data_IF_169126021545
#
_entry.id   IF_169126021545
#
_cell.length_a   1.000
_cell.length_b   1.000
_cell.length_c   1.000
_cell.angle_alpha   90.00
_cell.angle_beta   90.00
_cell.angle_gamma   90.00
#
_symmetry.space_group_name_H-M   'P 1'
#
loop_
_entity.id
_entity.type
_entity.pdbx_description
1 polymer ?
#
# COMPACT_ATOMS: atom_id res chain seq x y z
N UNK A 1 -37.14 -3.57 9.55
CA UNK A 1 -35.45 -3.28 9.06
C UNK A 1 -33.98 -3.35 10.09
N UNK A 2 -33.39 -4.09 10.07
CA UNK A 2 -32.05 -4.29 11.43
C UNK A 2 -31.38 -2.80 11.25
N UNK A 3 -31.30 -2.02 11.99
CA UNK A 3 -30.48 -0.74 11.65
C UNK A 3 -28.97 -1.20 11.93
N UNK A 4 -28.69 -0.31 10.62
CA UNK A 4 -27.43 -0.76 9.63
C UNK A 4 -25.92 0.16 10.83
N UNK A 5 -25.08 -0.92 10.93
CA UNK A 5 -23.81 -0.28 11.71
C UNK A 5 -23.37 0.86 11.15
N UNK A 6 -23.66 1.91 11.61
CA UNK A 6 -22.85 3.46 11.17
C UNK A 6 -21.15 3.23 11.15
N UNK A 7 -20.64 2.81 10.43
CA UNK A 7 -18.73 3.34 10.18
C UNK A 7 -18.42 4.24 9.69
N UNK A 8 -17.12 5.06 10.48
CA UNK A 8 -16.75 6.11 10.14
C UNK A 8 -15.21 6.03 10.22
N UNK A 9 -15.00 5.96 8.43
CA UNK A 9 -13.62 5.82 8.26
C UNK A 9 -12.84 7.31 8.29
N UNK A 10 -11.59 6.96 9.32
CA UNK A 10 -10.88 8.41 9.16
C UNK A 10 -9.42 8.00 8.63
N UNK A 11 -9.10 9.10 7.65
CA UNK A 11 -7.92 9.17 7.47
C UNK A 11 -6.80 10.31 7.10
N UNK A 12 -5.88 10.54 7.44
CA UNK A 12 -5.40 11.83 7.31
C UNK A 12 -5.63 12.50 6.31
N UNK A 13 -5.17 11.92 4.58
CA UNK A 13 -5.51 12.29 3.50
C UNK A 13 -5.55 11.22 2.42
N UNK A 14 -6.17 11.51 1.34
CA UNK A 14 -6.41 10.23 0.52
C UNK A 14 -5.47 10.25 -0.52
N UNK A 15 -4.16 10.94 -0.41
CA UNK A 15 -3.28 10.73 -1.58
C UNK A 15 -2.83 9.96 -2.12
N UNK A 16 -2.37 9.64 -3.48
CA UNK A 16 -2.08 8.90 -4.37
C UNK A 16 -1.47 7.12 -3.67
N UNK A 17 -1.77 6.58 -3.38
CA UNK A 17 -0.95 5.44 -2.79
C UNK A 17 -1.93 4.36 -1.92
N UNK A 18 -1.47 3.12 -1.14
CA UNK A 18 -1.80 2.18 -0.61
C UNK A 18 -3.16 2.30 0.41
N UNK A 19 -2.82 3.41 1.20
CA UNK A 19 -4.14 3.54 2.02
C UNK A 19 -5.28 3.91 1.74
N UNK A 20 -4.71 4.94 0.29
CA UNK A 20 -5.91 5.48 -0.52
C UNK A 20 -6.85 4.54 -0.67
N UNK A 21 -5.97 3.87 -1.45
CA UNK A 21 -6.65 2.34 -2.22
C UNK A 21 -7.99 1.78 -1.39
N UNK A 22 -6.94 0.88 -0.02
CA UNK A 22 -7.91 0.11 0.54
C UNK A 22 -8.95 0.82 1.16
N UNK A 23 -9.39 1.91 1.77
CA UNK A 23 -10.19 2.91 2.24
C UNK A 23 -11.31 2.81 1.16
N UNK A 24 -10.99 3.31 -0.06
CA UNK A 24 -11.76 3.53 -1.33
C UNK A 24 -12.56 2.28 -1.68
N UNK A 25 -11.41 1.02 -1.46
CA UNK A 25 -12.62 -0.10 -1.56
C UNK A 25 -12.76 -0.33 -0.38
N UNK A 26 -12.64 -0.24 0.85
CA UNK A 26 -13.74 -0.95 1.62
C UNK A 26 -15.28 0.51 1.58
N UNK A 27 -14.81 1.71 1.19
CA UNK A 27 -16.22 2.25 0.92
C UNK A 27 -16.93 1.77 -0.04
N UNK A 28 -16.56 1.28 -1.31
CA UNK A 28 -17.29 0.95 -2.07
C UNK A 28 -17.86 -0.27 -1.77
N UNK A 29 -16.83 -1.72 -1.66
CA UNK A 29 -17.24 -2.81 -1.25
C UNK A 29 -18.26 -3.76 -0.12
N UNK A 30 -18.25 -2.82 0.79
CA UNK A 30 -18.84 -3.20 2.20
C UNK A 30 -20.62 -2.61 2.10
N UNK A 31 -21.16 -3.55 2.26
CA UNK A 31 -22.51 -4.25 1.97
C UNK A 31 -23.67 -3.07 2.06
N UNK A 32 -23.79 -1.90 1.44
CA UNK A 32 -24.88 -0.41 2.00
C UNK A 32 -25.95 -0.91 2.69
N UNK A 33 -26.23 -2.00 2.18
CA UNK A 33 -27.30 -3.16 3.41
C UNK A 33 -27.50 -3.03 4.94
N UNK A 34 -25.93 -2.93 5.19
CA UNK A 34 -25.89 -3.70 6.50
C UNK A 34 -24.98 -2.30 7.11
N UNK A 35 -24.18 -1.69 6.48
CA UNK A 35 -23.20 -0.77 6.80
C UNK A 35 -23.82 0.85 6.27
N UNK A 36 -23.67 1.88 7.11
CA UNK A 36 -23.95 3.15 6.65
C UNK A 36 -22.59 3.55 6.71
N UNK A 37 -22.11 3.99 5.92
CA UNK A 37 -20.28 4.23 6.13
C UNK A 37 -20.67 5.80 5.28
N UNK A 38 -19.19 6.62 6.19
CA UNK A 38 -18.82 8.04 5.98
C UNK A 38 -17.50 8.21 5.96
N UNK A 39 -17.05 8.72 5.10
CA UNK A 39 -15.23 9.11 4.87
C UNK A 39 -15.00 10.76 5.50
N UNK A 40 -14.18 10.27 6.39
CA UNK A 40 -13.66 11.87 6.83
C UNK A 40 -11.92 12.17 6.68
N UNK A 41 -11.65 12.76 5.88
CA UNK A 41 -10.21 12.93 5.26
C UNK A 41 -9.70 14.67 5.59
N UNK A 42 -8.55 14.69 5.64
CA UNK A 42 -7.70 16.30 4.95
C UNK A 42 -7.73 16.56 3.79
N UNK A 43 -6.79 17.62 3.25
CA UNK A 43 -6.57 17.87 2.04
C UNK A 43 -5.08 16.89 1.96
N UNK A 44 -4.72 16.84 0.48
CA UNK A 44 -3.71 16.39 0.06
C UNK A 44 -2.84 17.76 0.14
N UNK A 45 -1.30 17.59 0.55
CA UNK A 45 -0.67 18.92 -0.26
C UNK A 45 -0.72 19.21 -1.67
N UNK A 46 0.03 20.38 -2.13
CA UNK A 46 -0.10 20.77 -3.64
C UNK A 46 0.62 20.03 -4.27
N UNK A 47 1.95 19.47 -3.62
CA UNK A 47 3.21 18.32 -4.60
C UNK A 47 2.10 17.21 -4.26
N UNK A 48 1.06 16.82 -4.08
CA UNK A 48 0.55 15.18 -3.87
C UNK A 48 -0.82 15.62 -4.89
N UNK A 49 -1.10 14.34 -5.51
CA UNK A 49 -1.63 14.13 -6.18
C UNK A 49 -3.45 13.85 -5.34
N UNK A 50 -4.83 13.99 -5.35
CA UNK A 50 -5.89 13.72 -4.20
C UNK A 50 -6.36 12.52 -5.28
N UNK A 51 -6.14 11.25 -4.74
CA UNK A 51 -6.67 9.77 -5.30
C UNK A 51 -8.17 9.76 -4.95
N UNK A 52 -8.87 10.49 -4.73
CA UNK A 52 -10.28 11.12 -4.81
C UNK A 52 -10.65 12.12 -5.95
N UNK A 53 -9.81 12.89 -6.55
CA UNK A 53 -10.11 14.01 -7.53
C UNK A 53 -9.95 12.84 -8.99
N UNK A 54 -8.46 11.94 -8.42
CA UNK A 54 -7.94 11.42 -9.91
C UNK A 54 -8.59 10.37 -9.89
N UNK A 55 -8.94 9.12 -9.49
CA UNK A 55 -9.24 8.02 -9.52
C UNK A 55 -10.58 7.82 -8.77
N UNK A 56 -11.16 7.84 -7.53
CA UNK A 56 -12.24 7.40 -6.70
C UNK A 56 -13.06 8.77 -7.14
N UNK A 57 -13.70 9.11 -7.56
CA UNK A 57 -14.58 10.27 -7.68
C UNK A 57 -16.30 10.07 -7.57
N UNK A 58 -16.30 8.88 -7.60
CA UNK A 58 -17.50 8.32 -7.10
C UNK A 58 -17.67 8.40 -5.23
N UNK A 59 -16.41 8.62 -4.61
CA UNK A 59 -16.73 8.45 -3.33
C UNK A 59 -16.53 9.85 -2.66
N UNK A 60 -17.54 10.07 -2.20
CA UNK A 60 -18.15 11.00 -0.89
C UNK A 60 -17.19 10.95 -0.27
N UNK A 61 -16.53 12.54 0.42
CA UNK A 61 -15.60 12.44 1.76
C UNK A 61 -16.04 13.94 2.40
N UNK A 62 -16.11 13.90 3.92
CA UNK A 62 -16.01 14.95 4.83
C UNK A 62 -14.85 15.21 4.68
N UNK A 63 -14.33 16.78 4.08
CA UNK A 63 -12.58 17.26 4.17
C UNK A 63 -12.74 17.74 5.32
N UNK A 64 -11.93 18.10 6.54
CA UNK A 64 -11.84 18.55 7.50
C UNK A 64 -10.18 19.07 7.63
N UNK A 65 -10.03 20.49 7.17
CA UNK A 65 -8.68 21.71 6.93
C UNK A 65 -8.22 21.02 8.50
N UNK A 66 -6.64 20.89 8.35
CA UNK A 66 -5.60 20.40 9.16
C UNK A 66 -5.53 18.90 9.84
N UNK A 67 -6.05 18.51 8.89
CA UNK A 67 -6.14 16.90 9.26
C UNK A 67 -4.92 16.48 8.09
N UNK A 68 -4.21 17.40 7.26
CA UNK A 68 -3.26 16.63 6.33
C UNK A 68 -2.28 16.34 7.33
N UNK A 69 -0.69 16.12 6.19
CA UNK A 69 -0.05 15.52 6.10
C UNK A 69 0.96 16.56 7.36
N UNK A 70 0.85 17.41 7.07
CA UNK A 70 1.80 18.39 8.32
C UNK A 70 0.92 18.23 9.71
N UNK A 71 2.03 18.75 10.82
CA UNK A 71 1.56 18.94 12.06
C UNK A 71 2.23 20.32 12.34
N UNK A 72 1.02 21.14 13.21
CA UNK A 72 0.54 22.31 13.34
C UNK A 72 -0.10 22.28 14.29
N UNK A 73 0.32 23.00 15.64
CA UNK A 73 -1.03 22.36 16.85
C UNK A 73 -2.15 23.44 16.50
N UNK A 74 -2.44 24.23 15.96
CA UNK A 74 -3.36 25.27 15.83
C UNK A 74 -4.36 24.55 14.68
N UNK A 75 -3.86 23.89 13.64
CA UNK A 75 -4.59 23.32 12.45
C UNK A 75 -5.09 22.14 13.30
N UNK A 76 -4.04 21.34 13.66
CA UNK A 76 -4.46 20.13 14.72
C UNK A 76 -5.88 20.04 15.49
N UNK A 77 -5.76 21.37 16.30
CA UNK A 77 -6.82 21.60 17.50
C UNK A 77 -7.98 21.90 16.66
N UNK A 78 -8.08 22.38 15.42
CA UNK A 78 -9.17 22.67 14.64
C UNK A 78 -9.95 21.50 13.81
N UNK A 79 -8.65 20.73 13.75
CA UNK A 79 -9.13 19.39 12.98
C UNK A 79 -9.84 18.40 13.94
N UNK A 80 -8.96 18.41 14.96
CA UNK A 80 -9.53 17.44 16.75
C UNK A 80 -11.41 18.09 16.44
N UNK A 81 -11.65 19.20 16.71
CA UNK A 81 -12.85 19.87 17.22
C UNK A 81 -13.78 19.33 16.03
N UNK A 82 -13.28 19.67 14.95
CA UNK A 82 -14.16 19.23 13.70
C UNK A 82 -14.44 17.92 14.06
N UNK A 83 -13.50 16.95 14.28
CA UNK A 83 -13.88 15.47 14.46
C UNK A 83 -14.39 15.41 15.55
N UNK A 84 -14.77 15.87 16.55
CA UNK A 84 -15.15 15.66 17.83
C UNK A 84 -16.97 16.03 17.40
N UNK A 85 -16.68 16.99 16.90
CA UNK A 85 -18.70 17.71 16.62
C UNK A 85 -19.39 16.34 15.19
N UNK A 86 -18.16 16.30 14.52
CA UNK A 86 -18.63 14.72 13.32
C UNK A 86 -18.86 13.56 14.36
N UNK A 87 -17.94 13.25 14.82
CA UNK A 87 -18.63 11.85 15.60
C UNK A 87 -19.70 12.04 16.28
N UNK A 88 -19.85 13.33 16.90
CA UNK A 88 -21.60 13.84 17.62
C UNK A 88 -22.30 13.81 16.87
N UNK A 89 -22.58 14.05 15.77
CA UNK A 89 -23.49 14.20 14.67
C UNK A 89 -23.55 13.06 14.00
N UNK A 90 -22.93 12.31 13.46
CA UNK A 90 -23.34 11.05 12.82
C UNK A 90 -23.31 10.48 13.82
N UNK A 91 -22.92 10.09 15.10
CA UNK A 91 -22.77 8.92 15.95
C UNK A 91 -22.79 7.52 15.23
N UNK A 92 -21.04 7.22 14.98
CA UNK A 92 -20.83 6.49 14.89
C UNK A 92 -20.92 5.02 16.01
N UNK A 93 -21.28 3.67 15.36
CA UNK A 93 -21.33 2.34 16.22
C UNK A 93 -19.75 2.13 16.11
N UNK A 94 -18.79 2.07 14.68
CA UNK A 94 -17.49 2.09 14.31
C UNK A 94 -16.74 3.40 13.98
N UNK A 95 -15.79 3.76 14.95
CA UNK A 95 -14.54 4.35 14.33
C UNK A 95 -13.50 3.89 14.24
N UNK A 96 -13.32 3.47 12.55
CA UNK A 96 -11.76 3.07 12.21
C UNK A 96 -10.73 4.34 11.20
N UNK A 97 -9.87 4.54 12.08
CA UNK A 97 -8.64 5.22 11.78
C UNK A 97 -7.85 4.68 11.28
N UNK A 98 -6.91 5.40 9.83
CA UNK A 98 -5.99 5.10 9.41
C UNK A 98 -4.95 6.28 9.09
N UNK A 99 -3.58 5.74 9.39
CA UNK A 99 -2.25 6.65 9.13
C UNK A 99 -2.23 7.47 10.73
N UNK A 100 -0.73 7.54 10.31
CA UNK A 100 -0.26 8.30 12.41
C UNK A 100 -1.11 9.29 12.66
N UNK A 101 -1.92 10.51 11.96
CA UNK A 101 -1.97 11.40 12.49
C UNK A 101 -3.55 11.26 12.86
N UNK A 102 -4.30 10.87 12.12
CA UNK A 102 -5.28 10.69 11.72
C UNK A 102 -5.69 9.83 13.00
N UNK A 103 -5.00 8.64 13.13
CA UNK A 103 -5.02 7.47 14.09
C UNK A 103 -4.73 8.29 15.59
N UNK A 104 -4.08 9.52 15.33
CA UNK A 104 -3.83 9.85 17.12
C UNK A 104 -5.08 10.99 16.97
N UNK A 105 -5.49 11.94 16.06
CA UNK A 105 -6.49 12.46 16.39
C UNK A 105 -7.80 12.19 16.41
N UNK A 106 -8.19 11.24 15.76
CA UNK A 106 -9.70 10.50 15.45
C UNK A 106 -9.91 9.76 16.84
N UNK A 107 -8.66 8.24 17.19
CA UNK A 107 -9.05 7.92 18.25
C UNK A 107 -9.23 8.64 19.83
N UNK A 108 -8.42 9.81 19.94
CA UNK A 108 -8.52 11.03 20.76
C UNK A 108 -9.91 11.56 20.23
N UNK A 109 -10.14 12.13 19.64
CA UNK A 109 -11.51 12.81 19.04
C UNK A 109 -12.86 11.40 19.51
N UNK A 110 -12.69 10.21 19.65
CA UNK A 110 -13.43 9.49 19.61
C UNK A 110 -13.85 9.23 21.27
N UNK A 111 -12.49 9.81 22.26
CA UNK A 111 -12.45 9.53 23.68
C UNK A 111 -13.45 10.30 23.92
N UNK A 112 -13.13 11.96 23.60
CA UNK A 112 -13.79 13.12 23.98
C UNK A 112 -15.32 13.31 23.70
N UNK A 113 -16.06 12.53 22.97
CA UNK A 113 -16.48 12.85 22.02
C UNK A 113 -17.77 12.10 23.11
N UNK A 114 -17.82 11.12 23.85
CA UNK A 114 -18.17 10.92 24.98
C UNK A 114 -19.12 9.47 24.13
N UNK A 115 -18.71 8.90 23.59
CA UNK A 115 -19.69 7.89 22.15
C UNK A 115 -18.69 6.41 22.62
N UNK A 116 -19.86 5.36 23.02
CA UNK A 116 -19.35 3.88 23.12
C UNK A 116 -19.05 3.13 22.00
N UNK A 117 -18.05 4.17 20.56
CA UNK A 117 -18.17 3.92 19.45
C UNK A 117 -16.69 3.08 19.96
N UNK A 118 -16.93 1.62 19.11
CA UNK A 118 -15.99 0.60 18.46
C UNK A 118 -14.95 1.19 18.32
N UNK A 119 -13.40 1.04 19.10
CA UNK A 119 -12.24 2.26 18.07
C UNK A 119 -11.32 1.17 17.52
N UNK A 120 -10.87 1.20 16.00
CA UNK A 120 -10.33 0.24 15.16
C UNK A 120 -9.33 1.12 14.82
N UNK A 121 -8.09 0.90 14.68
CA UNK A 121 -6.92 1.50 14.25
C UNK A 121 -5.88 0.11 13.21
N UNK A 122 -6.03 1.05 11.80
CA UNK A 122 -4.89 0.74 10.79
C UNK A 122 -3.72 0.71 10.82
N UNK A 123 -2.28 -0.13 10.95
CA UNK A 123 -0.88 0.64 10.82
C UNK A 123 -0.83 0.09 9.09
N UNK A 124 -0.47 1.01 8.32
CA UNK A 124 -0.84 0.30 6.65
C UNK A 124 0.97 0.67 6.47
N UNK A 125 1.97 0.27 7.49
CA UNK A 125 3.38 0.22 7.27
C UNK A 125 4.30 0.38 8.66
N UNK A 126 5.42 0.29 8.58
CA UNK A 126 6.26 0.22 9.51
C UNK A 126 6.60 1.72 10.04
N UNK A 127 5.89 2.16 10.51
CA UNK A 127 5.70 3.38 11.49
C UNK A 127 7.27 3.68 12.04
N UNK A 128 7.62 2.86 12.68
CA UNK A 128 9.01 2.84 13.47
C UNK A 128 10.55 2.65 12.66
N UNK A 129 10.61 2.77 11.40
CA UNK A 129 11.78 2.39 10.58
C UNK A 129 11.69 3.81 9.64
N UNK A 130 12.57 4.21 9.72
CA UNK A 130 12.62 5.20 8.13
C UNK A 130 12.35 7.07 8.54
N UNK A 131 11.37 6.73 9.21
CA UNK A 131 10.84 7.91 9.29
C UNK A 131 10.44 9.15 10.37
N UNK A 132 11.46 8.86 11.47
CA UNK A 132 11.69 9.49 12.39
C UNK A 132 12.67 9.52 13.40
N UNK A 133 13.50 10.05 13.66
CA UNK A 133 15.08 9.92 14.37
C UNK A 133 14.82 10.04 16.09
N UNK A 134 15.65 9.50 16.58
CA UNK A 134 15.98 9.12 17.78
C UNK A 134 14.55 9.49 18.83
N UNK A 135 14.67 10.93 20.00
CA UNK A 135 13.39 10.85 20.61
C UNK A 135 12.22 11.37 20.15
N UNK A 136 12.11 11.74 18.79
CA UNK A 136 10.78 11.91 18.42
C UNK A 136 10.28 10.04 17.88
N UNK A 137 10.50 9.27 17.36
CA UNK A 137 10.50 7.77 17.64
C UNK A 137 9.87 7.30 18.71
N UNK A 138 10.68 7.72 20.05
CA UNK A 138 10.55 7.29 21.42
C UNK A 138 8.71 7.78 22.02
N UNK A 139 8.79 9.03 21.26
CA UNK A 139 7.24 9.81 21.32
C UNK A 139 6.38 9.58 20.70
N UNK A 140 6.20 9.31 19.56
CA UNK A 140 5.05 8.42 18.50
C UNK A 140 5.13 7.40 19.60
N UNK A 141 6.38 6.49 19.71
CA UNK A 141 5.78 5.32 20.63
C UNK A 141 5.16 5.25 21.86
N UNK A 142 5.13 5.97 22.20
CA UNK A 142 4.72 6.70 23.93
C UNK A 142 3.12 7.08 23.65
N UNK A 143 3.11 8.04 22.89
CA UNK A 143 1.71 7.76 22.07
C UNK A 143 0.71 6.66 21.84
N UNK A 144 1.41 6.07 20.82
CA UNK A 144 0.66 4.52 20.30
C UNK A 144 0.25 3.77 21.08
N UNK A 145 1.39 3.85 22.61
CA UNK A 145 1.19 2.71 23.86
C UNK A 145 -0.09 3.18 24.20
N UNK A 146 -0.32 4.58 24.52
CA UNK A 146 -1.26 5.42 25.73
C UNK A 146 -2.48 4.94 24.76
N UNK A 147 -2.64 5.28 22.91
CA UNK A 147 -4.19 5.38 22.30
C UNK A 147 -4.12 3.55 22.09
N UNK A 148 -3.37 2.82 22.11
CA UNK A 148 -3.62 1.02 22.02
C UNK A 148 -4.12 0.73 23.28
N UNK A 149 -4.09 1.43 24.56
CA UNK A 149 -4.66 1.05 25.60
C UNK A 149 -6.30 1.07 25.45
N UNK A 150 -6.82 2.09 24.60
CA UNK A 150 -8.20 2.60 24.57
C UNK A 150 -8.48 2.41 23.19
N UNK A 151 -8.14 1.35 22.63
CA UNK A 151 -8.20 1.10 21.02
C UNK A 151 -8.88 -0.61 21.28
N UNK A 152 -10.05 -0.64 20.99
CA UNK A 152 -10.72 -1.98 21.03
C UNK A 152 -9.88 -3.06 19.57
N UNK A 153 -9.56 -2.77 18.96
CA UNK A 153 -8.97 -3.78 18.04
C UNK A 153 -7.58 -2.79 16.87
N UNK A 154 -6.48 -3.66 17.29
CA UNK A 154 -5.60 -2.94 16.54
C UNK A 154 -5.18 -3.83 14.99
N UNK A 155 -5.31 -3.13 13.67
CA UNK A 155 -4.90 -3.73 12.29
C UNK A 155 -3.61 -3.80 11.56
N UNK A 156 -2.76 -4.68 11.34
CA UNK A 156 -1.76 -4.88 10.93
C UNK A 156 -1.99 -5.18 9.30
N UNK A 157 -1.48 -4.46 8.55
CA UNK A 157 -1.38 -5.29 7.19
C UNK A 157 -0.93 -5.76 6.85
N UNK A 158 -0.20 -6.52 7.70
CA UNK A 158 1.02 -7.76 7.11
C UNK A 158 1.84 -8.25 8.82
N UNK A 159 1.95 -9.18 8.68
CA UNK A 159 2.64 -10.12 9.68
C UNK A 159 4.40 -9.18 10.43
N UNK A 160 5.09 -8.80 9.39
CA UNK A 160 6.14 -8.24 10.07
C UNK A 160 5.88 -6.76 10.32
N UNK A 161 4.78 -5.97 10.38
CA UNK A 161 3.72 -4.46 10.44
C UNK A 161 3.96 -5.11 12.08
N UNK A 162 2.70 -5.97 12.26
CA UNK A 162 2.34 -6.70 13.34
C UNK A 162 3.64 -7.06 14.47
N UNK A 163 4.67 -7.55 14.14
CA UNK A 163 5.31 -8.11 14.78
C UNK A 163 6.46 -6.58 15.15
N UNK A 164 6.74 -6.13 14.86
CA UNK A 164 7.78 -4.59 14.88
C UNK A 164 6.66 -3.51 15.85
N UNK A 165 5.46 -3.89 15.78
CA UNK A 165 4.50 -3.09 17.08
C UNK A 165 5.06 -3.86 18.19
N UNK A 166 4.34 -4.69 18.32
CA UNK A 166 4.40 -5.81 19.05
C UNK A 166 6.22 -5.37 20.06
N UNK A 167 6.75 -5.63 19.06
CA UNK A 167 8.56 -5.62 19.78
C UNK A 167 8.39 -4.48 20.51
N UNK A 168 7.46 -3.44 19.83
CA UNK A 168 7.79 -1.86 20.69
C UNK A 168 7.00 -1.75 21.56
N UNK A 169 6.07 -2.99 22.19
CA UNK A 169 4.47 -3.06 23.36
C UNK A 169 3.87 -2.09 22.64
N UNK A 170 3.45 -1.76 21.48
CA UNK A 170 1.85 -1.38 21.29
C UNK A 170 1.56 -2.03 21.38
N UNK A 171 0.54 -1.89 21.71
CA UNK A 171 -0.74 -3.31 21.88
C UNK A 171 -0.43 -4.48 22.65
N UNK A 172 -1.29 -5.64 22.42
CA UNK A 172 -1.20 -6.68 22.83
C UNK A 172 -1.58 -8.00 21.79
N UNK A 173 -1.07 -9.09 21.79
CA UNK A 173 -1.14 -10.07 21.04
C UNK A 173 -2.38 -10.11 20.53
N UNK A 174 -3.41 -10.53 21.61
CA UNK A 174 -5.17 -10.62 21.19
C UNK A 174 -5.93 -9.79 20.63
N UNK A 175 -5.29 -8.28 20.51
CA UNK A 175 -5.83 -6.86 20.15
C UNK A 175 -5.08 -6.94 18.97
N UNK A 176 -4.44 -7.93 18.04
CA UNK A 176 -4.10 -7.66 16.82
C UNK A 176 -4.60 -8.55 15.95
N UNK A 177 -5.28 -7.90 14.29
CA UNK A 177 -6.12 -8.43 13.58
C UNK A 177 -4.85 -8.28 12.23
N UNK A 178 -4.04 -9.61 11.78
CA UNK A 178 -3.33 -9.43 10.26
C UNK A 178 -4.79 -9.20 9.03
N UNK A 179 -4.94 -7.96 8.51
CA UNK A 179 -5.70 -7.68 7.31
C UNK A 179 -5.09 -7.36 6.05
N UNK A 180 -4.46 -8.49 4.83
CA UNK A 180 -3.74 -7.85 4.22
C UNK A 180 -4.52 -7.47 3.05
N UNK A 181 -4.17 -5.92 2.75
CA UNK A 181 -4.84 -5.62 1.63
C UNK A 181 -5.39 -6.55 0.29
N UNK A 182 -6.66 -5.62 -0.05
CA UNK A 182 -7.11 -6.52 -1.07
C UNK A 182 -7.70 -5.78 -2.38
N UNK A 183 -7.09 -5.95 -3.69
CA UNK A 183 -7.46 -5.31 -4.82
C UNK A 183 -8.62 -6.36 -5.66
N UNK A 184 -9.36 -5.61 -6.58
CA UNK A 184 -10.36 -6.11 -7.46
C UNK A 184 -9.00 -7.12 -8.32
N UNK A 185 -9.79 -8.28 -9.09
CA UNK A 185 -9.76 -9.11 -9.84
C UNK A 185 -8.49 -8.15 -11.13
N UNK A 186 -7.93 -8.61 -11.89
CA UNK A 186 -7.36 -7.54 -12.98
C UNK A 186 -7.76 -7.69 -14.46
N UNK A 187 -7.62 -6.90 -14.84
CA UNK A 187 -7.95 -6.71 -16.05
C UNK A 187 -7.80 -8.46 -17.07
N UNK A 188 -8.78 -8.45 -17.90
CA UNK A 188 -8.58 -9.93 -18.55
C UNK A 188 -8.61 -9.96 -19.75
N UNK A 189 -7.48 -8.91 -20.65
CA UNK A 189 -7.18 -8.51 -21.98
C UNK A 189 -5.79 -9.44 -21.71
N UNK A 190 -5.61 -9.75 -23.21
CA UNK A 190 -4.49 -10.83 -23.42
C UNK A 190 -3.66 -9.87 -23.83
N UNK A 191 -2.21 -10.69 -22.97
CA UNK A 191 -1.04 -10.29 -23.20
C UNK A 191 -0.50 -9.33 -24.53
N UNK A 192 -0.75 -10.38 -25.17
CA UNK A 192 -0.83 -9.93 -26.77
C UNK A 192 -1.20 -8.87 -27.13
N UNK A 193 -2.50 -8.38 -26.67
CA UNK A 193 -3.34 -7.57 -26.96
C UNK A 193 -2.65 -6.22 -26.44
N UNK A 194 -2.31 -6.19 -25.07
CA UNK A 194 -2.24 -5.05 -24.12
C UNK A 194 -0.88 -4.87 -24.79
N UNK A 195 0.49 -5.60 -25.09
CA UNK A 195 1.69 -5.08 -25.81
C UNK A 195 1.22 -4.35 -27.05
N UNK A 196 0.49 -4.98 -28.03
CA UNK A 196 0.00 -4.09 -29.14
C UNK A 196 -0.45 -2.56 -29.04
N UNK A 197 -1.13 -2.51 -27.96
CA UNK A 197 -1.85 -1.10 -26.94
C UNK A 197 -0.50 -0.06 -26.46
N UNK A 198 0.34 -1.01 -25.75
CA UNK A 198 1.33 -0.14 -25.31
C UNK A 198 2.38 -0.02 -25.93
N UNK A 199 2.66 -0.36 -27.84
CA UNK A 199 3.57 -0.48 -28.27
C UNK A 199 4.86 -1.06 -28.20
N UNK A 200 4.74 -2.56 -27.02
CA UNK A 200 5.55 -2.92 -26.60
C UNK A 200 6.16 -4.37 -27.67
N UNK A 201 7.33 -4.20 -27.99
CA UNK A 201 7.81 -5.32 -28.61
C UNK A 201 7.80 -6.59 -28.39
N UNK A 202 6.70 -7.78 -29.16
CA UNK A 202 6.61 -8.93 -28.32
C UNK A 202 7.66 -9.68 -27.97
N UNK A 203 8.95 -9.81 -28.68
CA UNK A 203 9.87 -10.66 -28.55
C UNK A 203 10.82 -10.11 -26.98
N UNK A 204 10.67 -9.10 -26.87
CA UNK A 204 11.61 -8.44 -25.54
C UNK A 204 10.94 -8.88 -24.16
N UNK A 205 11.58 -9.54 -23.75
CA UNK A 205 11.44 -9.54 -22.01
C UNK A 205 11.51 -8.17 -21.32
N UNK A 206 10.02 -7.74 -20.69
CA UNK A 206 10.10 -6.79 -19.79
C UNK A 206 9.76 -7.00 -18.40
N UNK A 207 10.35 -6.46 -17.37
CA UNK A 207 10.82 -6.04 -16.68
C UNK A 207 10.21 -4.51 -15.77
N UNK A 208 9.07 -4.71 -15.39
CA UNK A 208 8.46 -3.87 -14.76
C UNK A 208 8.10 -3.05 -13.18
N UNK A 209 8.88 -1.99 -12.95
CA UNK A 209 8.82 -1.68 -11.54
C UNK A 209 7.32 -0.38 -11.79
N UNK A 210 6.49 -0.41 -10.32
CA UNK A 210 5.54 0.66 -10.23
C UNK A 210 5.62 1.41 -8.98
N UNK A 211 6.16 2.52 -8.86
CA UNK A 211 6.74 3.16 -7.00
C UNK A 211 6.65 4.55 -7.69
N UNK A 212 6.66 5.26 -6.73
CA UNK A 212 7.31 6.47 -6.76
C UNK A 212 8.39 6.77 -6.88
N UNK A 213 9.51 7.47 -7.44
CA UNK A 213 10.50 7.46 -7.58
C UNK A 213 11.20 8.54 -6.44
N UNK A 214 11.87 8.11 -5.56
CA UNK A 214 11.95 8.55 -3.88
C UNK A 214 12.96 7.98 -3.19
N UNK A 215 14.16 8.24 -2.35
CA UNK A 215 14.66 7.86 -1.79
C UNK A 215 14.62 6.07 -1.34
N UNK A 216 13.39 6.29 -1.10
CA UNK A 216 13.19 4.65 -0.71
C UNK A 216 12.60 3.64 -1.21
N UNK A 217 12.25 4.05 -1.92
CA UNK A 217 12.25 3.13 -3.20
C UNK A 217 13.28 2.57 -4.44
N UNK A 218 14.36 3.56 -3.86
CA UNK A 218 16.04 2.87 -4.29
C UNK A 218 16.08 3.45 -5.97
N UNK A 219 15.20 4.11 -7.33
CA UNK A 219 15.50 4.18 -8.57
C UNK A 219 16.71 4.30 -8.54
N UNK A 220 17.86 4.48 -7.77
CA UNK A 220 18.94 4.06 -7.95
C UNK A 220 19.55 3.09 -8.08
N UNK A 221 19.43 1.71 -7.40
CA UNK A 221 18.90 0.72 -7.32
C UNK A 221 18.70 0.02 -8.47
N UNK A 222 17.48 0.21 -9.15
CA UNK A 222 17.26 -0.33 -10.30
C UNK A 222 17.60 0.31 -11.53
N UNK A 223 18.73 1.26 -11.43
CA UNK A 223 19.94 1.55 -12.52
C UNK A 223 21.13 0.41 -12.58
N UNK A 224 21.46 0.42 -11.75
CA UNK A 224 22.39 -0.16 -11.05
C UNK A 224 22.23 -2.13 -11.63
N UNK A 225 21.14 -2.30 -10.78
CA UNK A 225 20.45 -3.65 -11.67
C UNK A 225 20.90 -3.81 -13.04
N UNK A 226 20.01 -2.86 -13.92
CA UNK A 226 19.89 -2.45 -15.43
C UNK A 226 21.32 -2.78 -16.02
N UNK A 227 22.53 -1.66 -15.18
CA UNK A 227 23.46 -1.76 -15.93
C UNK A 227 24.30 -3.09 -15.53
N UNK A 228 24.25 -3.88 -14.58
CA UNK A 228 24.55 -5.90 -14.07
C UNK A 228 24.33 -5.70 -15.47
N UNK A 229 23.24 -6.12 -15.72
CA UNK A 229 22.03 -7.14 -16.86
C UNK A 229 22.83 -6.25 -18.02
N UNK A 230 22.81 -5.49 -18.28
CA UNK A 230 23.83 -5.10 -19.39
C UNK A 230 25.11 -6.07 -19.81
N UNK A 231 25.88 -6.04 -18.37
CA UNK A 231 27.39 -6.00 -18.49
C UNK A 231 26.96 -7.63 -18.43
N UNK A 232 26.09 -8.58 -18.11
CA UNK A 232 25.93 -9.69 -18.39
C UNK A 232 25.32 -10.25 -19.40
N UNK A 233 25.11 -9.27 -20.54
CA UNK A 233 24.54 -9.51 -21.91
C UNK A 233 23.13 -10.08 -21.84
N UNK A 234 22.30 -10.16 -21.24
CA UNK A 234 20.66 -10.62 -20.75
C UNK A 234 19.93 -9.64 -21.37
N UNK A 235 19.37 -9.89 -22.39
CA UNK A 235 18.38 -9.31 -22.96
C UNK A 235 17.42 -9.08 -22.26
N UNK A 236 17.17 -7.62 -21.71
CA UNK A 236 15.43 -7.37 -20.54
C UNK A 236 15.66 -5.82 -20.59
N UNK A 237 14.10 -5.70 -20.73
CA UNK A 237 14.24 -4.18 -20.91
C UNK A 237 13.08 -3.69 -19.82
N UNK A 238 13.43 -2.17 -19.14
CA UNK A 238 12.98 -2.07 -17.61
C UNK A 238 11.86 -1.40 -18.04
N UNK A 239 10.82 -1.36 -17.57
CA UNK A 239 9.68 0.01 -17.92
C UNK A 239 8.93 0.20 -16.39
N UNK A 240 9.43 1.99 -15.95
CA UNK A 240 9.24 2.34 -14.57
C UNK A 240 8.36 3.05 -14.87
N UNK A 241 7.30 3.30 -14.02
CA UNK A 241 6.45 3.35 -13.98
C UNK A 241 5.62 4.11 -12.33
N UNK A 242 5.89 6.09 -12.56
CA UNK A 242 5.80 6.42 -11.53
C UNK A 242 6.39 8.19 -11.56
N UNK A 243 6.40 8.74 -10.73
CA UNK A 243 6.90 9.75 -10.61
C UNK A 243 7.61 10.21 -9.18
N UNK A 244 8.58 11.48 -8.98
CA UNK A 244 9.09 11.61 -7.68
C UNK A 244 9.94 12.46 -7.70
N UNK A 245 10.43 12.99 -6.66
CA UNK A 245 11.81 13.42 -6.46
C UNK A 245 13.14 13.27 -7.24
N UNK A 246 12.75 11.86 -7.15
CA UNK A 246 14.23 11.19 -7.72
C UNK A 246 14.13 11.01 -9.74
N UNK A 247 12.93 11.68 -10.25
CA UNK A 247 12.18 10.94 -11.84
C UNK A 247 13.51 11.36 -12.80
N UNK A 248 13.81 12.48 -12.98
CA UNK A 248 14.55 13.45 -13.87
C UNK A 248 15.82 13.38 -13.33
N UNK A 249 16.25 12.68 -12.63
CA UNK A 249 17.40 12.42 -12.25
C UNK A 249 17.87 10.85 -12.57
N UNK A 250 17.25 10.32 -12.38
CA UNK A 250 17.28 8.71 -13.17
C UNK A 250 16.71 8.35 -14.80
N UNK A 251 15.89 9.40 -14.95
CA UNK A 251 15.98 9.30 -16.31
C UNK A 251 17.32 9.62 -16.92
N UNK A 252 18.13 11.08 -16.73
CA UNK A 252 18.65 11.76 -17.19
C UNK A 252 20.27 10.86 -16.99
N UNK A 253 20.33 9.75 -15.77
CA UNK A 253 21.39 8.75 -15.62
C UNK A 253 21.63 7.48 -16.44
N UNK A 254 20.01 6.67 -16.77
CA UNK A 254 19.66 5.79 -17.84
C UNK A 254 20.07 6.39 -19.22
N UNK A 255 19.99 7.55 -19.49
CA UNK A 255 20.31 7.59 -20.84
C UNK A 255 21.77 8.04 -20.95
N UNK A 256 22.50 8.50 -19.72
CA UNK A 256 24.10 8.60 -20.62
C UNK A 256 25.31 6.94 -19.97
N UNK A 257 24.17 6.62 -19.35
CA UNK A 257 24.65 5.34 -19.39
C UNK A 257 24.43 3.88 -20.55
N UNK A 258 23.52 4.59 -20.89
CA UNK A 258 22.83 3.96 -22.20
C UNK A 258 21.61 2.78 -21.64
N UNK A 259 21.28 2.91 -20.84
CA UNK A 259 20.24 1.83 -19.44
C UNK A 259 19.39 0.95 -20.65
N UNK A 260 18.67 -0.06 -20.97
CA UNK A 260 17.42 -0.55 -21.46
C UNK A 260 16.58 -0.52 -20.58
N UNK A 261 16.29 1.02 -19.80
CA UNK A 261 15.22 1.67 -19.15
C UNK A 261 14.01 2.14 -19.52
N UNK A 262 12.68 2.14 -20.27
CA UNK A 262 11.76 3.10 -20.22
C UNK A 262 10.91 3.84 -19.15
N UNK A 263 10.90 5.26 -19.25
CA UNK A 263 10.30 5.91 -18.07
C UNK A 263 8.92 6.44 -18.98
N UNK A 264 7.82 6.07 -17.64
CA UNK A 264 7.16 5.98 -18.47
C UNK A 264 5.90 7.02 -17.63
N UNK A 265 6.69 7.81 -16.46
CA UNK A 265 5.91 8.60 -15.53
C UNK A 265 4.70 7.87 -15.12
N UNK A 266 3.41 9.25 -14.22
CA UNK A 266 2.71 8.49 -13.74
C UNK A 266 1.34 7.80 -14.90
N UNK A 267 1.08 6.77 -14.12
CA UNK A 267 0.02 5.93 -14.67
C UNK A 267 -1.52 5.50 -14.24
N UNK A 268 -2.57 5.33 -14.46
CA UNK A 268 -3.80 4.85 -14.56
C UNK A 268 -3.50 3.30 -14.22
N UNK A 269 -3.53 2.82 -15.32
CA UNK A 269 -3.10 1.63 -15.73
C UNK A 269 -2.24 0.78 -15.51
N UNK A 270 -1.94 0.47 -14.17
CA UNK A 270 -0.82 -0.28 -13.69
C UNK A 270 -1.02 -1.78 -13.64
N UNK A 271 -2.27 -2.19 -13.77
CA UNK A 271 -2.75 -3.85 -14.25
C UNK A 271 -2.44 -4.47 -15.10
N UNK A 272 -2.46 -3.38 -16.13
CA UNK A 272 -2.60 -3.78 -17.94
C UNK A 272 -1.09 -3.84 -18.14
N UNK A 273 -0.07 -2.65 -17.38
CA UNK A 273 1.18 -2.54 -17.64
C UNK A 273 1.79 -4.22 -16.97
N UNK A 274 1.47 -4.61 -15.98
CA UNK A 274 1.77 -5.57 -15.60
C UNK A 274 1.02 -7.09 -15.82
N UNK A 275 -0.06 -6.86 -16.65
CA UNK A 275 -0.42 -7.74 -17.94
C UNK A 275 0.05 -8.10 -18.90
N UNK A 276 0.55 -7.03 -19.09
CA UNK A 276 2.29 -6.61 -20.60
C UNK A 276 3.10 -7.35 -20.27
N UNK A 277 3.84 -7.25 -19.33
CA UNK A 277 5.46 -7.79 -18.42
C UNK A 277 5.53 -8.97 -18.55
N UNK A 278 6.61 -9.33 -17.86
CA UNK A 278 7.18 -10.35 -17.60
C UNK A 278 7.64 -11.51 -16.31
N UNK A 279 8.10 -9.73 -16.06
CA UNK A 279 9.18 -10.13 -14.48
C UNK A 279 8.61 -8.61 -13.97
N UNK A 280 8.17 -8.72 -12.82
CA UNK A 280 7.88 -7.73 -12.02
C UNK A 280 9.14 -7.53 -10.57
N UNK A 281 9.75 -6.14 -10.55
CA UNK A 281 10.51 -5.74 -9.45
C UNK A 281 10.45 -4.65 -8.52
N UNK A 282 10.72 -4.35 -7.33
CA UNK A 282 10.54 -3.81 -6.35
C UNK A 282 12.15 -3.78 -5.81
N UNK A 283 12.70 -2.50 -5.74
CA UNK A 283 13.83 -2.47 -4.92
C UNK A 283 13.73 -1.43 -3.78
N UNK A 284 13.00 -1.48 -3.42
CA UNK A 284 13.01 -0.47 -1.94
C UNK A 284 14.03 -1.24 -0.86
N UNK A 285 13.95 -0.14 0.04
CA UNK A 285 14.66 -0.01 1.14
C UNK A 285 13.81 -0.76 2.51
N UNK A 286 12.59 -0.28 2.31
CA UNK A 286 11.33 -0.98 3.39
C UNK A 286 10.08 -0.68 2.93
N UNK A 287 8.95 -1.56 3.19
CA UNK A 287 7.79 -1.90 2.80
C UNK A 287 6.64 -2.23 4.21
N UNK A 288 5.64 -1.91 3.99
CA UNK A 288 4.64 -2.85 4.46
C UNK A 288 4.15 -3.90 3.58
N UNK A 289 2.89 -3.64 2.79
CA UNK A 289 2.40 -4.21 1.93
C UNK A 289 2.25 -3.61 0.46
N UNK A 290 3.03 -3.28 -0.40
CA UNK A 290 3.24 -2.71 -1.62
C UNK A 290 2.10 -3.49 -2.42
N UNK A 291 1.06 -2.70 -2.99
CA UNK A 291 -0.31 -2.81 -3.84
C UNK A 291 0.27 -3.31 -4.94
N UNK A 292 1.30 -2.77 -5.61
CA UNK A 292 2.35 -2.99 -7.07
C UNK A 292 2.49 -4.39 -7.02
N UNK A 293 3.24 -4.73 -6.24
CA UNK A 293 3.08 -6.61 -5.91
C UNK A 293 1.88 -7.45 -5.88
N UNK A 294 0.98 -6.80 -5.51
CA UNK A 294 -0.17 -7.60 -5.40
C UNK A 294 -0.74 -7.77 -6.93
N UNK A 295 -0.87 -6.70 -7.73
CA UNK A 295 -0.81 -6.27 -9.07
C UNK A 295 -0.27 -7.23 -9.77
N UNK A 296 1.18 -7.30 -9.37
CA UNK A 296 2.04 -7.68 -10.38
C UNK A 296 1.66 -9.55 -10.25
N UNK A 297 1.93 -9.90 -9.10
CA UNK A 297 1.01 -11.77 -8.59
C UNK A 297 -0.22 -11.87 -9.23
N UNK A 298 -1.25 -10.77 -9.35
CA UNK A 298 -2.44 -10.95 -9.52
C UNK A 298 -2.01 -11.30 -11.09
N UNK A 299 -1.63 -10.69 -12.31
CA UNK A 299 -1.44 -10.53 -13.15
C UNK A 299 -0.02 -11.73 -13.45
N UNK A 300 -0.23 -12.64 -12.54
CA UNK A 300 0.63 -13.83 -13.00
C UNK A 300 2.01 -13.57 -13.01
N UNK A 301 3.04 -12.62 -12.63
CA UNK A 301 4.37 -12.09 -12.99
C UNK A 301 5.07 -12.71 -11.87
N UNK A 302 6.59 -13.50 -12.09
CA UNK A 302 7.16 -13.84 -11.13
C UNK A 302 7.84 -12.27 -10.83
N UNK A 303 8.18 -12.42 -9.21
CA UNK A 303 8.28 -10.95 -8.05
C UNK A 303 9.85 -11.14 -8.01
N UNK A 304 10.97 -10.18 -8.23
CA UNK A 304 12.34 -9.80 -7.74
C UNK A 304 11.69 -9.02 -6.67
N UNK A 305 12.80 -8.84 -5.38
CA UNK A 305 12.51 -7.87 -4.56
C UNK A 305 13.01 -8.23 -3.22
N UNK A 306 13.96 -6.81 -2.45
CA UNK A 306 14.77 -7.25 -1.45
C UNK A 306 13.93 -8.11 0.21
N UNK A 307 14.15 -8.47 0.76
CA UNK A 307 13.88 -9.48 2.21
C UNK A 307 14.09 -8.46 2.93
N UNK A 308 13.35 -7.05 2.37
CA UNK A 308 12.77 -6.36 3.55
C UNK A 308 11.04 -5.78 4.29
N UNK A 309 11.26 -5.65 5.32
CA UNK A 309 9.83 -5.16 5.87
C UNK A 309 8.39 -6.24 5.59
N UNK A 310 7.43 -6.63 4.97
CA UNK A 310 6.46 -7.34 5.12
C UNK A 310 6.37 -7.57 3.52
N UNK A 311 7.15 -7.77 2.97
CA UNK A 311 7.32 -8.34 0.99
C UNK A 311 7.31 -9.76 1.43
N UNK A 312 7.92 -10.76 2.51
CA UNK A 312 7.45 -12.29 2.53
C UNK A 312 6.01 -12.17 2.90
N UNK A 313 5.44 -11.66 2.86
CA UNK A 313 3.71 -12.00 3.00
C UNK A 313 2.97 -11.95 1.53
N UNK A 314 3.85 -11.69 0.98
CA UNK A 314 3.31 -11.36 -1.05
C UNK A 314 4.38 -12.49 -1.43
N UNK A 315 5.86 -12.51 -1.17
CA UNK A 315 6.29 -13.50 -2.18
C UNK A 315 7.00 -14.24 -1.24
N UNK A 316 6.97 -15.82 -1.74
CA UNK A 316 7.44 -17.01 -0.70
C UNK A 316 8.57 -17.04 -1.98
N UNK A 317 9.89 -17.16 -1.44
CA UNK A 317 10.82 -17.16 -2.08
C UNK A 317 11.01 -18.58 -2.64
N UNK A 318 11.56 -18.20 -3.97
CA UNK A 318 11.80 -19.61 -4.68
C UNK A 318 10.73 -20.40 -5.27
N UNK A 319 9.13 -19.84 -4.46
CA UNK A 319 7.86 -20.50 -4.86
C UNK A 319 7.10 -19.47 -5.92
N UNK A 320 7.07 -18.42 -5.49
CA UNK A 320 6.52 -17.17 -6.01
C UNK A 320 7.04 -16.20 -6.67
N UNK A 321 8.53 -16.07 -6.61
CA UNK A 321 8.98 -14.86 -7.09
C UNK A 321 10.38 -15.44 -6.31
N UNK A 322 11.15 -14.21 -6.47
CA UNK A 322 12.53 -14.09 -5.92
C UNK A 322 12.97 -13.31 -4.60
N UNK A 323 13.19 -13.77 -3.10
CA UNK A 323 13.41 -12.70 -2.16
C UNK A 323 14.92 -12.75 -2.14
N UNK A 324 15.98 -11.65 -2.51
CA UNK A 324 17.30 -11.81 -2.52
C UNK A 324 17.49 -10.36 -1.43
N UNK A 325 19.17 -10.51 -0.84
CA UNK A 325 19.40 -9.41 -0.76
C UNK A 325 19.30 -8.39 -1.26
N UNK A 326 19.43 -6.72 -0.76
CA UNK A 326 19.20 -5.43 -1.73
C UNK A 326 20.31 -5.27 -2.50
N UNK A 327 21.37 -5.72 -2.59
CA UNK A 327 22.28 -5.99 -3.39
C UNK A 327 22.00 -6.26 -4.91
N UNK A 328 22.56 -4.95 -5.69
CA UNK A 328 22.29 -5.04 -7.05
C UNK A 328 22.84 -6.17 -7.77
N UNK A 329 24.08 -6.46 -7.31
CA UNK A 329 24.26 -7.98 -7.87
C UNK A 329 23.49 -9.28 -7.76
N UNK A 330 22.66 -9.15 -6.68
CA UNK A 330 21.86 -10.80 -6.48
C UNK A 330 20.32 -10.28 -6.69
N UNK A 331 19.92 -9.65 -7.11
CA UNK A 331 18.91 -9.16 -7.61
C UNK A 331 19.05 -9.23 -8.95
N UNK A 332 19.99 -8.88 -9.83
CA UNK A 332 20.43 -9.10 -11.44
C UNK A 332 20.06 -10.72 -11.66
N UNK A 333 21.07 -11.44 -10.27
CA UNK A 333 21.27 -12.71 -10.75
C UNK A 333 20.04 -13.40 -10.69
N UNK A 334 18.79 -13.27 -9.82
CA UNK A 334 17.77 -13.30 -9.94
C UNK A 334 16.68 -13.23 -11.41
N UNK A 335 17.08 -11.62 -11.71
CA UNK A 335 16.59 -11.38 -13.07
C UNK A 335 16.82 -12.18 -14.24
N UNK A 336 18.33 -12.74 -14.21
CA UNK A 336 18.77 -13.21 -15.08
C UNK A 336 18.23 -14.66 -15.15
N UNK A 337 18.29 -15.23 -14.12
CA UNK A 337 17.53 -17.03 -14.37
C UNK A 337 16.10 -16.92 -14.72
N UNK A 338 15.51 -15.40 -14.32
CA UNK A 338 13.58 -14.79 -14.99
C UNK A 338 13.93 -14.92 -16.33
N UNK A 339 14.56 -14.00 -16.63
CA UNK A 339 15.06 -13.82 -18.31
C UNK A 339 15.31 -15.04 -19.20
N UNK A 340 16.22 -15.78 -18.26
CA UNK A 340 16.27 -17.29 -19.66
C UNK A 340 15.41 -18.22 -19.75
N UNK A 341 14.81 -18.48 -18.40
CA UNK A 341 14.06 -19.31 -18.64
C UNK A 341 12.87 -19.61 -18.30
N UNK A 342 11.70 -19.74 -19.07
CA UNK A 342 10.12 -19.24 -19.69
C UNK A 342 9.49 -20.01 -18.63
N UNK A 343 9.81 -21.17 -18.27
CA UNK A 343 9.61 -22.47 -17.66
C UNK A 343 9.46 -21.80 -16.24
N UNK A 344 10.38 -21.36 -15.79
CA UNK A 344 10.66 -20.97 -14.23
C UNK A 344 9.33 -19.79 -13.93
N UNK A 345 9.93 -18.51 -15.02
CA UNK A 345 8.77 -17.67 -15.04
C UNK A 345 7.44 -17.82 -15.15
N UNK A 346 6.49 -18.52 -15.68
CA UNK A 346 5.30 -19.19 -15.62
C UNK A 346 5.22 -19.84 -14.54
N UNK A 347 5.99 -20.81 -14.02
CA UNK A 347 5.76 -21.58 -12.83
C UNK A 347 5.72 -20.66 -11.33
N UNK A 348 6.80 -19.96 -11.15
CA UNK A 348 6.71 -19.00 -10.52
C UNK A 348 5.65 -18.00 -10.30
N UNK A 349 4.96 -17.69 -11.39
CA UNK A 349 4.05 -16.22 -12.13
C UNK A 349 2.74 -16.93 -11.50
N UNK A 350 2.32 -18.51 -12.03
CA UNK A 350 1.02 -18.95 -11.71
C UNK A 350 0.85 -19.62 -10.01
N UNK A 351 2.23 -19.69 -9.55
CA UNK A 351 1.81 -20.09 -8.19
C UNK A 351 1.62 -18.66 -7.36
N UNK A 352 2.71 -17.63 -7.50
CA UNK A 352 2.30 -16.31 -7.22
C UNK A 352 0.46 -15.74 -7.12
N UNK A 353 0.40 -16.01 -8.72
CA UNK A 353 -1.26 -15.58 -8.89
C UNK A 353 -2.48 -16.84 -8.00
N UNK A 354 -1.73 -17.67 -7.44
CA UNK A 354 -2.75 -18.44 -6.66
C UNK A 354 -2.61 -18.21 -5.45
N UNK A 355 -1.55 -17.27 -4.89
CA UNK A 355 -1.16 -17.04 -3.88
C UNK A 355 -1.84 -15.55 -3.38
N UNK A 356 -1.61 -14.76 -4.37
CA UNK A 356 -2.55 -13.45 -4.43
C UNK A 356 -3.88 -13.56 -4.32
N UNK A 357 -4.72 -14.47 -5.61
CA UNK A 357 -6.14 -14.94 -5.25
C UNK A 357 -6.65 -14.66 -4.11
N UNK A 358 -5.82 -15.88 -3.17
CA UNK A 358 -6.25 -16.52 -1.80
C UNK A 358 -6.15 -15.44 -0.76
N UNK A 359 -4.71 -14.41 -0.63
CA UNK A 359 -4.70 -14.00 0.30
C UNK A 359 -4.77 -12.74 -0.17
N UNK A 360 -4.76 -11.70 -1.05
CA UNK A 360 -4.90 -10.29 -1.48
C UNK A 360 -6.05 -10.30 -2.37
N UNK A 361 -6.79 -10.73 -2.48
CA UNK A 361 -8.45 -10.47 -2.79
C UNK A 361 -9.02 -9.30 -2.17
N UNK A 362 -9.89 -9.01 -2.92
CA UNK A 362 -11.03 -7.72 -2.36
C UNK A 362 -12.06 -8.40 -1.58
N UNK A 363 -12.59 -9.48 -2.10
CA UNK A 363 -13.50 -10.32 -1.00
C UNK A 363 -13.23 -10.62 -0.27
N UNK A 364 -11.89 -11.27 -0.02
CA UNK A 364 -11.49 -11.63 1.31
C UNK A 364 -11.32 -10.20 2.64
N UNK A 365 -10.38 -9.35 1.99
CA UNK A 365 -10.62 -7.76 2.38
C UNK A 365 -11.78 -7.53 2.63
N UNK A 366 -12.55 -7.29 2.20
CA UNK A 366 -14.39 -6.91 2.77
C UNK A 366 -14.78 -8.33 3.35
N UNK A 367 -14.24 -9.39 3.46
CA UNK A 367 -14.97 -10.35 4.63
C UNK A 367 -14.74 -9.82 5.83
N UNK A 368 -12.80 -9.54 5.94
CA UNK A 368 -12.33 -9.74 7.59
C UNK A 368 -12.87 -8.17 8.06
N UNK A 369 -12.63 -6.88 6.74
CA UNK A 369 -13.65 -5.77 7.80
C UNK A 369 -14.79 -6.29 8.31
N UNK A 370 -15.75 -6.67 7.31
CA UNK A 370 -17.45 -7.51 7.73
C UNK A 370 -17.29 -8.04 9.24
N UNK A 371 -16.15 -8.91 9.39
CA UNK A 371 -16.08 -9.67 10.49
C UNK A 371 -16.22 -8.98 11.82
N UNK A 372 -14.75 -7.79 11.79
CA UNK A 372 -14.40 -7.19 12.66
C UNK A 372 -15.67 -6.07 13.02
N UNK A 373 -16.36 -5.17 12.02
CA UNK A 373 -17.00 -4.22 11.92
C UNK A 373 -18.46 -5.18 12.86
N UNK A 374 -18.58 -5.97 12.61
CA UNK A 374 -20.09 -7.10 12.61
C UNK A 374 -19.54 -7.18 14.55
N UNK A 375 -18.14 -8.05 14.73
CA UNK A 375 -17.84 -8.21 15.95
C UNK A 375 -17.72 -6.91 17.22
N UNK A 376 -17.95 -5.72 16.72
CA UNK A 376 -17.84 -4.21 17.21
C UNK A 376 -19.48 -3.43 17.79
N UNK A 377 -20.25 -4.32 17.06
CA UNK A 377 -22.06 -3.74 17.16
C UNK A 377 -22.71 -4.49 18.07
N UNK A 378 -21.93 -5.81 18.43
CA UNK A 378 -22.55 -7.04 19.27
C UNK A 378 -22.23 -6.97 21.16
N UNK A 379 -21.05 -5.97 20.87
CA UNK A 379 -20.26 -5.10 22.17
C UNK A 379 -21.54 -4.28 23.26
#
# INVERSE_FOLDING_TARGET
>A
MAERIKVMQIIARMNVGGPAVIVAELMRGLDSSRFEQVLITGYCDETEADYLDEVATDIKATRIAGLGRSVSPIADLKAFIGLVQKIRTFKPDVIHTHTAKAGVLGRLASIIAGRRATRIHTFHGHLLHGYFAGWKTALVIAIEKFLAKRTHFLVAIGNEVKNDLLKAGIGRTNQYSVFFPGLPAPHTASKSELRKNLELDPAVIYCTFVGRLTQIKRPDRLLDIAAAMVKREVSIHFLVAGEGELFESSKTRAAAENLPVTFLGWRKDTDELFAASDIAILTSDNEGIPLTLIQAAQAGLPIVAPAVGSISDIVDNDKTGFLTSPQPGAMASALSALATDSELRNRLGSAGKAHANEYFSLERMLRDHTEIYNRSHNK
#
